data_IF_229562136252
#
_entry.id   IF_229562136252
#
_cell.length_a   1.000
_cell.length_b   1.000
_cell.length_c   1.000
_cell.angle_alpha   90.00
_cell.angle_beta   90.00
_cell.angle_gamma   90.00
#
_symmetry.space_group_name_H-M   'P 1'
#
loop_
_entity.id
_entity.type
_entity.pdbx_description
1 polymer ?
#
# COMPACT_ATOMS: atom_id res chain seq x y z
N UNK A 1 21.70 -38.49 -20.70
CA UNK A 1 21.12 -37.47 -21.73
C UNK A 1 19.32 -37.92 -21.48
N UNK A 2 18.84 -37.05 -20.96
CA UNK A 2 17.39 -37.14 -20.83
C UNK A 2 16.79 -35.82 -19.66
N UNK A 3 17.00 -35.32 -18.71
CA UNK A 3 16.78 -34.64 -18.07
C UNK A 3 16.27 -33.28 -18.63
N UNK A 4 16.23 -32.63 -19.26
CA UNK A 4 15.78 -31.23 -20.33
C UNK A 4 14.89 -30.88 -20.90
N UNK A 5 14.04 -31.75 -21.21
CA UNK A 5 12.70 -31.66 -21.38
C UNK A 5 11.34 -31.38 -20.72
N UNK A 6 10.86 -31.79 -19.41
CA UNK A 6 10.23 -31.94 -18.64
C UNK A 6 9.79 -30.28 -17.54
N UNK A 7 10.79 -29.81 -17.41
CA UNK A 7 11.24 -28.10 -16.91
C UNK A 7 10.33 -26.77 -17.87
N UNK A 8 10.21 -27.06 -18.80
CA UNK A 8 10.36 -25.81 -19.94
C UNK A 8 8.27 -26.24 -19.90
N UNK A 9 7.90 -27.07 -19.64
CA UNK A 9 6.49 -27.50 -20.10
C UNK A 9 5.68 -26.86 -19.11
N UNK A 10 6.08 -27.41 -17.85
CA UNK A 10 5.37 -27.11 -16.60
C UNK A 10 5.26 -26.03 -16.12
N UNK A 11 6.52 -25.06 -16.25
CA UNK A 11 6.55 -24.01 -15.78
C UNK A 11 5.87 -22.81 -16.95
N UNK A 12 5.71 -23.56 -17.94
CA UNK A 12 4.77 -22.28 -18.82
C UNK A 12 3.56 -22.42 -18.23
N UNK A 13 3.15 -23.60 -18.19
CA UNK A 13 1.42 -23.63 -18.20
C UNK A 13 1.04 -23.56 -16.16
N UNK A 14 1.50 -23.97 -15.28
CA UNK A 14 1.34 -24.21 -14.29
C UNK A 14 1.28 -22.47 -13.32
N UNK A 15 1.75 -21.58 -14.03
CA UNK A 15 1.90 -20.18 -13.34
C UNK A 15 0.69 -19.53 -13.65
N UNK A 16 0.20 -19.57 -15.07
CA UNK A 16 -0.90 -19.20 -15.85
C UNK A 16 -2.35 -19.26 -15.07
N UNK A 17 -2.41 -19.63 -13.66
CA UNK A 17 -3.61 -20.53 -13.09
C UNK A 17 -4.28 -19.80 -11.59
N UNK A 18 -3.21 -19.52 -11.01
CA UNK A 18 -3.58 -18.67 -9.94
C UNK A 18 -3.86 -16.97 -10.05
N UNK A 19 -5.09 -17.21 -9.23
CA UNK A 19 -5.51 -15.40 -9.51
C UNK A 19 -5.15 -14.36 -8.63
N UNK A 20 -4.18 -14.47 -7.82
CA UNK A 20 -3.91 -14.06 -6.27
C UNK A 20 -2.29 -13.21 -6.43
N UNK A 21 -2.50 -11.78 -6.69
CA UNK A 21 -1.68 -11.13 -5.90
C UNK A 21 -0.02 -11.35 -5.58
N UNK A 22 -0.82 -11.83 -4.26
CA UNK A 22 0.16 -12.19 -2.70
C UNK A 22 0.97 -13.31 -3.47
N UNK A 23 0.42 -14.49 -4.10
CA UNK A 23 1.69 -15.76 -4.13
C UNK A 23 2.42 -15.45 -5.64
N UNK A 24 1.97 -14.24 -6.62
CA UNK A 24 2.96 -14.05 -7.81
C UNK A 24 4.29 -12.74 -7.09
N UNK A 25 3.54 -12.01 -6.44
CA UNK A 25 4.92 -10.91 -5.31
C UNK A 25 5.38 -12.29 -4.86
N UNK A 26 5.27 -12.66 -3.75
CA UNK A 26 5.81 -13.70 -3.06
C UNK A 26 7.41 -14.80 -4.02
N UNK A 27 6.28 -15.41 -4.74
CA UNK A 27 7.10 -16.10 -5.77
C UNK A 27 8.40 -15.68 -7.35
N UNK A 28 7.90 -14.58 -7.43
CA UNK A 28 8.95 -13.59 -7.98
C UNK A 28 10.05 -12.61 -7.05
N UNK A 29 9.54 -12.14 -5.68
CA UNK A 29 10.43 -11.93 -4.69
C UNK A 29 11.97 -13.20 -4.13
N UNK A 30 10.91 -14.30 -4.57
CA UNK A 30 12.06 -15.46 -3.70
C UNK A 30 12.99 -15.43 -5.43
N UNK A 31 12.77 -15.63 -6.80
CA UNK A 31 13.24 -16.18 -7.83
C UNK A 31 14.09 -14.59 -8.08
N UNK A 32 14.26 -13.44 -7.60
CA UNK A 32 14.83 -12.58 -7.25
C UNK A 32 15.93 -12.33 -6.29
N UNK A 33 15.26 -13.34 -5.40
CA UNK A 33 16.94 -13.61 -4.55
C UNK A 33 17.47 -14.65 -4.69
N UNK A 34 17.15 -15.64 -5.81
CA UNK A 34 17.79 -16.78 -6.30
C UNK A 34 18.75 -16.28 -8.14
N UNK A 35 18.16 -14.82 -8.03
CA UNK A 35 19.15 -14.50 -9.51
C UNK A 35 18.54 -15.09 -10.78
N UNK A 36 17.23 -15.62 -10.91
CA UNK A 36 17.14 -16.26 -11.86
C UNK A 36 16.28 -15.61 -12.70
N UNK A 37 16.65 -14.56 -13.14
CA UNK A 37 15.72 -13.29 -14.07
C UNK A 37 15.13 -13.83 -14.85
N UNK A 38 15.73 -15.15 -15.71
CA UNK A 38 14.98 -15.07 -16.98
C UNK A 38 13.52 -15.67 -16.63
N UNK A 39 13.60 -16.39 -15.31
CA UNK A 39 12.01 -16.98 -14.49
C UNK A 39 11.12 -15.73 -14.14
N UNK A 40 11.72 -14.79 -13.29
CA UNK A 40 11.27 -13.21 -13.39
C UNK A 40 10.43 -12.64 -14.17
N UNK A 41 10.78 -13.17 -15.34
CA UNK A 41 10.52 -12.17 -16.95
C UNK A 41 9.20 -12.89 -16.91
N UNK A 42 9.41 -14.46 -17.17
CA UNK A 42 8.13 -14.97 -17.25
C UNK A 42 7.02 -15.06 -16.24
N UNK A 43 7.36 -15.04 -15.29
CA UNK A 43 6.25 -14.54 -14.31
C UNK A 43 5.78 -13.53 -14.42
N UNK A 44 6.34 -12.19 -14.28
CA UNK A 44 5.51 -10.96 -14.47
C UNK A 44 5.04 -10.94 -15.80
N UNK A 45 5.31 -11.60 -17.04
CA UNK A 45 4.65 -11.58 -18.41
C UNK A 45 2.74 -12.40 -17.84
N UNK A 46 3.17 -13.39 -16.93
CA UNK A 46 2.01 -14.09 -17.08
C UNK A 46 1.10 -13.99 -16.04
N UNK A 47 1.68 -13.07 -15.05
CA UNK A 47 1.06 -11.84 -13.96
C UNK A 47 -0.13 -10.96 -14.87
N UNK A 48 0.90 -10.25 -15.54
CA UNK A 48 -0.37 -9.45 -16.44
C UNK A 48 -0.97 -9.91 -17.69
N UNK A 49 -0.94 -11.19 -18.68
CA UNK A 49 -1.94 -11.89 -18.96
C UNK A 49 -3.34 -12.12 -18.27
N UNK A 50 -3.00 -12.63 -16.20
CA UNK A 50 -3.73 -12.59 -15.95
C UNK A 50 -4.82 -11.18 -15.54
N UNK A 51 -3.65 -9.83 -15.37
CA UNK A 51 -3.99 -9.13 -14.53
C UNK A 51 -3.77 -7.54 -15.54
N UNK A 52 -4.26 -7.55 -16.71
CA UNK A 52 -3.40 -6.65 -17.72
C UNK A 52 -3.85 -4.89 -16.79
N UNK A 53 -4.95 -5.04 -15.86
CA UNK A 53 -5.38 -3.76 -15.22
C UNK A 53 -4.38 -3.37 -14.13
N UNK A 54 -3.84 -3.67 -13.36
CA UNK A 54 -2.33 -3.97 -12.56
C UNK A 54 -1.34 -3.47 -12.44
N UNK A 55 -1.60 -1.62 -12.56
CA UNK A 55 -0.71 -0.64 -12.52
C UNK A 55 1.04 -1.00 -12.15
N UNK A 56 0.63 -1.65 -10.25
CA UNK A 56 1.73 -1.71 -9.53
C UNK A 56 2.68 -2.63 -10.24
N UNK A 57 2.15 -3.90 -11.21
CA UNK A 57 3.08 -5.04 -11.73
C UNK A 57 3.63 -4.63 -12.60
N UNK A 58 2.95 -3.71 -14.13
CA UNK A 58 3.62 -3.27 -14.69
C UNK A 58 4.88 -2.07 -14.77
N UNK A 59 4.11 -1.65 -13.45
CA UNK A 59 6.10 -0.56 -12.47
C UNK A 59 6.73 -1.49 -12.23
N UNK A 60 6.43 -2.42 -11.11
CA UNK A 60 7.84 -3.31 -10.82
C UNK A 60 8.41 -4.29 -11.49
N UNK A 61 7.68 -5.02 -12.86
CA UNK A 61 8.24 -5.26 -14.46
C UNK A 61 9.50 -4.58 -15.14
N UNK A 62 8.88 -3.63 -15.24
CA UNK A 62 10.06 -2.04 -15.49
C UNK A 62 11.51 -2.05 -15.08
N UNK A 63 10.92 -1.93 -13.65
CA UNK A 63 11.99 -1.49 -12.56
C UNK A 63 13.14 -2.84 -12.68
N UNK A 64 12.49 -3.93 -12.41
CA UNK A 64 13.41 -5.24 -12.83
C UNK A 64 13.89 -5.04 -13.97
N UNK A 65 13.69 -5.18 -14.87
CA UNK A 65 14.24 -4.90 -16.57
C UNK A 65 15.41 -3.55 -16.40
N UNK A 66 15.11 -2.27 -15.55
CA UNK A 66 16.28 -1.05 -15.39
C UNK A 66 17.02 -1.82 -14.54
N UNK A 67 16.97 -2.12 -13.58
CA UNK A 67 18.30 -2.96 -12.40
C UNK A 67 18.94 -3.99 -13.41
N UNK A 68 18.45 -4.50 -14.12
CA UNK A 68 19.08 -5.72 -15.00
C UNK A 68 20.21 -4.98 -16.25
N UNK A 69 19.74 -3.40 -16.40
CA UNK A 69 20.34 -2.38 -17.19
C UNK A 69 19.53 -2.98 -18.45
N UNK A 70 18.62 -3.75 -19.34
CA UNK A 70 17.75 -3.54 -20.29
C UNK A 70 17.12 -2.39 -20.90
N UNK A 71 17.42 -1.24 -20.89
CA UNK A 71 16.68 -0.07 -20.63
C UNK A 71 15.81 0.01 -21.76
N UNK A 72 15.65 -0.61 -22.87
CA UNK A 72 15.08 -0.59 -23.96
C UNK A 72 14.15 -1.85 -23.46
N UNK A 73 14.31 -2.70 -22.86
CA UNK A 73 13.00 -3.63 -22.64
C UNK A 73 12.03 -3.15 -21.84
N UNK A 74 12.66 -2.13 -20.82
CA UNK A 74 11.68 -1.41 -19.71
C UNK A 74 10.54 -0.02 -20.25
N UNK A 75 11.32 0.35 -21.50
CA UNK A 75 10.64 1.72 -22.19
C UNK A 75 9.68 0.27 -23.02
N UNK A 76 9.46 -0.56 -23.57
CA UNK A 76 8.99 -1.40 -24.48
C UNK A 76 7.54 -2.26 -23.08
N UNK A 77 8.11 -2.37 -22.25
CA UNK A 77 6.85 -2.93 -21.05
C UNK A 77 6.07 -1.11 -20.68
N UNK A 78 6.74 0.16 -20.66
CA UNK A 78 5.91 0.61 -20.17
C UNK A 78 5.06 1.16 -21.67
N UNK A 79 5.33 1.24 -22.70
CA UNK A 79 5.02 1.39 -23.84
C UNK A 79 3.65 0.54 -23.86
N UNK A 80 3.61 -0.70 -23.50
CA UNK A 80 2.88 -1.55 -23.80
C UNK A 80 1.75 -1.50 -22.67
N UNK A 81 2.38 -1.30 -21.28
CA UNK A 81 0.92 -0.92 -19.82
C UNK A 81 0.21 0.53 -20.76
N UNK A 82 1.04 1.27 -21.16
CA UNK A 82 0.17 2.55 -22.11
C UNK A 82 -1.42 2.52 -22.87
N UNK A 83 -0.68 1.30 -23.70
CA UNK A 83 -1.36 0.79 -25.08
C UNK A 83 -2.80 0.09 -24.35
N UNK A 84 -2.68 -0.14 -22.78
CA UNK A 84 -3.26 -1.33 -22.41
C UNK A 84 -4.92 -0.37 -22.13
N UNK A 85 -6.36 -0.86 -22.56
CA UNK A 85 -7.04 -0.06 -22.89
C UNK A 85 -8.24 0.53 -21.53
N UNK A 86 -7.78 -0.62 -20.29
CA UNK A 86 -8.34 -0.35 -18.67
C UNK A 86 -6.76 -0.80 -18.28
N UNK A 87 -6.79 0.87 -17.27
CA UNK A 87 -5.69 0.53 -16.26
C UNK A 87 -6.63 1.24 -14.71
N UNK A 88 -6.20 0.32 -14.28
CA UNK A 88 -6.63 1.12 -12.73
C UNK A 88 -6.39 2.62 -12.23
N UNK A 89 -5.06 2.55 -12.48
CA UNK A 89 -4.38 4.18 -11.87
C UNK A 89 -3.43 4.41 -13.20
N UNK A 90 -4.17 4.42 -14.09
CA UNK A 90 -3.32 5.45 -15.27
C UNK A 90 -2.15 6.35 -15.17
N UNK A 91 -2.44 7.17 -14.03
CA UNK A 91 -1.58 8.64 -13.54
C UNK A 91 -0.19 8.28 -13.05
N UNK A 92 -0.12 6.92 -12.09
CA UNK A 92 0.61 6.70 -11.90
C UNK A 92 1.74 5.91 -12.71
N UNK A 93 1.29 5.01 -13.60
CA UNK A 93 2.24 4.84 -14.86
C UNK A 93 2.99 5.77 -15.37
N UNK A 94 2.48 6.70 -15.61
CA UNK A 94 2.75 7.66 -16.77
C UNK A 94 3.56 8.59 -15.84
N UNK A 95 3.65 9.12 -14.40
CA UNK A 95 4.49 9.14 -13.89
C UNK A 95 5.69 8.37 -13.78
N UNK A 96 5.88 6.83 -13.53
CA UNK A 96 6.71 6.29 -13.22
C UNK A 96 7.58 5.95 -14.64
N UNK A 97 6.86 6.29 -15.82
CA UNK A 97 7.69 6.08 -17.29
C UNK A 97 8.29 7.22 -17.20
N UNK A 98 7.95 9.09 -16.78
CA UNK A 98 8.25 10.20 -16.74
C UNK A 98 9.59 9.74 -15.71
N UNK A 99 9.44 9.57 -14.63
CA UNK A 99 10.37 9.20 -13.58
C UNK A 99 11.69 8.80 -14.19
N UNK A 100 11.45 7.29 -14.92
CA UNK A 100 12.18 6.15 -15.22
C UNK A 100 13.25 7.32 -16.96
N UNK A 101 12.71 8.21 -17.61
CA UNK A 101 13.12 8.85 -18.64
C UNK A 101 14.45 9.76 -18.31
N UNK A 102 13.85 10.39 -17.00
CA UNK A 102 14.48 11.19 -16.29
C UNK A 102 15.77 10.67 -15.27
N UNK A 103 15.69 9.51 -14.96
CA UNK A 103 16.80 8.41 -14.79
C UNK A 103 17.81 8.00 -15.49
N UNK A 104 17.33 8.20 -16.82
CA UNK A 104 18.11 7.72 -17.72
C UNK A 104 18.86 8.96 -18.88
N UNK A 105 18.34 10.15 -18.33
CA UNK A 105 18.77 11.36 -18.60
C UNK A 105 18.25 11.22 -19.86
N UNK A 106 17.14 10.77 -20.32
CA UNK A 106 16.87 11.04 -22.14
C UNK A 106 15.31 12.25 -21.47
N UNK A 107 15.88 13.20 -21.02
CA UNK A 107 14.55 14.39 -21.04
C UNK A 107 14.07 14.84 -22.41
N UNK A 108 14.50 14.81 -23.59
CA UNK A 108 13.91 15.03 -24.81
C UNK A 108 12.55 14.22 -24.91
N UNK A 109 12.89 12.56 -24.51
CA UNK A 109 11.94 11.78 -24.49
C UNK A 109 10.65 12.01 -23.26
N UNK A 110 10.74 12.12 -22.40
CA UNK A 110 10.40 12.74 -20.87
C UNK A 110 9.50 13.72 -21.47
N UNK A 111 10.02 14.72 -22.37
CA UNK A 111 9.23 16.02 -22.89
C UNK A 111 8.18 15.59 -23.72
N UNK A 112 8.19 14.82 -24.38
CA UNK A 112 7.60 13.97 -25.43
C UNK A 112 6.43 13.10 -24.77
N UNK A 113 6.85 12.44 -23.83
CA UNK A 113 6.04 11.60 -22.69
C UNK A 113 4.64 12.73 -22.14
N UNK A 114 5.02 13.87 -21.49
CA UNK A 114 4.58 15.32 -21.15
C UNK A 114 3.34 15.69 -21.88
N UNK A 115 3.87 15.86 -23.62
CA UNK A 115 2.94 16.43 -24.40
C UNK A 115 1.71 14.90 -24.59
N UNK A 116 2.31 13.75 -24.85
CA UNK A 116 1.20 12.70 -24.79
C UNK A 116 0.06 12.48 -23.71
N UNK A 117 0.64 12.69 -22.84
CA UNK A 117 0.21 12.43 -21.75
C UNK A 117 -1.53 13.50 -21.64
N UNK A 118 -0.32 15.05 -22.12
CA UNK A 118 -1.56 16.35 -22.30
C UNK A 118 -3.09 16.27 -23.08
N UNK A 119 -2.28 14.93 -24.11
CA UNK A 119 -3.51 15.00 -25.35
C UNK A 119 -4.58 13.66 -24.82
N UNK A 120 -4.25 13.33 -23.81
CA UNK A 120 -5.07 12.51 -23.04
C UNK A 120 -5.58 12.66 -22.33
N UNK A 121 -5.02 13.69 -21.34
CA UNK A 121 -5.87 14.17 -19.98
C UNK A 121 -5.55 15.49 -19.95
N UNK A 122 -5.79 16.36 -19.61
CA UNK A 122 -6.04 17.83 -19.61
C UNK A 122 -5.72 18.64 -17.96
N UNK A 123 -5.33 17.25 -16.71
CA UNK A 123 -5.23 17.64 -15.89
C UNK A 123 -4.29 18.49 -14.87
N UNK A 124 -4.78 19.55 -13.93
CA UNK A 124 -3.27 20.98 -13.76
C UNK A 124 -2.32 19.95 -12.62
N UNK A 125 -2.12 18.96 -12.27
CA UNK A 125 -0.84 18.43 -11.84
C UNK A 125 -0.04 17.80 -13.18
N UNK A 126 -0.59 17.64 -14.58
CA UNK A 126 0.27 16.86 -15.19
C UNK A 126 1.32 18.48 -15.65
N UNK A 127 0.27 19.67 -15.92
CA UNK A 127 0.74 21.07 -16.39
C UNK A 127 2.12 21.31 -15.41
N UNK A 128 1.66 21.21 -14.16
CA UNK A 128 2.86 21.54 -13.05
C UNK A 128 3.23 21.23 -13.11
N UNK A 129 3.33 19.73 -13.53
CA UNK A 129 5.02 18.64 -13.28
C UNK A 129 5.88 18.81 -14.24
N UNK A 130 5.20 19.44 -15.96
CA UNK A 130 5.87 19.56 -16.28
C UNK A 130 6.42 20.59 -16.85
N UNK A 131 5.49 21.90 -16.11
CA UNK A 131 6.31 23.53 -15.97
C UNK A 131 7.44 22.69 -15.29
N UNK A 132 7.45 22.07 -13.89
CA UNK A 132 8.93 21.66 -13.19
C UNK A 132 9.93 21.15 -13.91
N UNK A 133 9.36 19.88 -13.99
CA UNK A 133 10.44 19.46 -14.94
C UNK A 133 11.07 19.91 -16.06
N UNK A 134 10.76 20.92 -16.82
CA UNK A 134 11.45 21.59 -17.76
C UNK A 134 12.35 22.89 -16.78
N UNK A 135 11.64 23.29 -15.92
CA UNK A 135 12.39 24.27 -15.21
C UNK A 135 14.03 23.67 -14.68
N UNK A 136 13.93 22.16 -13.92
CA UNK A 136 15.11 21.47 -13.41
C UNK A 136 16.30 20.85 -14.36
N UNK A 137 15.38 20.59 -15.93
CA UNK A 137 16.19 19.76 -17.02
C UNK A 137 16.31 20.42 -18.59
N UNK A 138 15.18 21.64 -18.46
CA UNK A 138 15.28 22.28 -19.61
C UNK A 138 16.66 22.88 -20.50
N UNK A 139 17.93 22.53 -19.83
CA UNK A 139 19.44 22.83 -20.74
C UNK A 139 19.06 24.24 -20.67
N UNK A 140 19.14 25.00 -21.58
CA UNK A 140 20.14 26.55 -22.21
C UNK A 140 19.07 28.14 -21.00
N UNK A 141 17.90 27.27 -21.90
CA UNK A 141 17.11 28.35 -21.19
C UNK A 141 15.42 27.98 -20.51
N UNK A 142 15.78 27.48 -19.03
CA UNK A 142 14.74 26.79 -18.64
C UNK A 142 13.28 27.70 -18.50
N UNK A 143 13.51 28.83 -18.16
CA UNK A 143 12.54 29.86 -17.40
C UNK A 143 11.79 30.61 -18.54
N UNK A 144 12.40 30.51 -19.81
CA UNK A 144 10.79 30.99 -20.54
C UNK A 144 10.24 29.47 -21.00
N UNK A 145 10.77 28.51 -20.92
CA UNK A 145 10.04 27.08 -21.90
C UNK A 145 9.27 26.83 -20.28
N UNK A 146 9.23 26.97 -18.74
CA UNK A 146 8.42 26.52 -18.05
C UNK A 146 6.93 27.63 -18.28
N UNK A 147 7.47 29.52 -18.14
CA UNK A 147 6.39 30.17 -18.48
C UNK A 147 5.58 29.65 -19.74
N UNK A 148 5.95 29.14 -20.78
CA UNK A 148 4.97 28.95 -21.76
C UNK A 148 4.30 27.99 -21.85
N UNK A 149 4.76 27.23 -20.91
CA UNK A 149 3.56 25.87 -20.75
C UNK A 149 2.74 26.57 -19.42
N UNK A 150 2.96 27.35 -18.56
CA UNK A 150 2.03 28.14 -17.36
C UNK A 150 0.85 28.79 -18.16
N UNK A 151 1.67 29.42 -19.54
CA UNK A 151 0.49 30.16 -20.01
C UNK A 151 -0.21 29.26 -21.25
N UNK A 152 0.44 28.53 -21.73
CA UNK A 152 -0.46 27.24 -22.06
C UNK A 152 -1.56 26.13 -21.43
N UNK A 153 -1.03 26.30 -20.28
CA UNK A 153 -1.47 25.55 -19.17
C UNK A 153 -3.23 26.36 -18.32
N UNK A 154 -2.69 27.79 -18.67
CA UNK A 154 -3.69 28.72 -18.00
C UNK A 154 -4.91 28.78 -19.34
N UNK A 155 -4.29 28.75 -20.42
CA UNK A 155 -5.31 29.22 -21.84
C UNK A 155 -6.56 27.86 -21.94
N UNK A 156 -5.71 26.85 -21.24
CA UNK A 156 -6.76 25.70 -21.80
C UNK A 156 -7.88 25.50 -20.30
N UNK A 157 -6.96 25.40 -19.11
CA UNK A 157 -8.41 25.66 -17.85
C UNK A 157 -8.67 26.69 -18.03
N UNK A 158 -8.69 27.92 -18.57
CA UNK A 158 -9.95 28.76 -18.83
C UNK A 158 -11.38 28.53 -18.87
N UNK A 159 -11.70 27.48 -19.98
CA UNK A 159 -12.96 26.87 -19.95
C UNK A 159 -13.17 25.38 -19.89
N UNK A 160 -12.37 25.13 -18.53
CA UNK A 160 -12.77 23.81 -17.74
C UNK A 160 -13.28 24.15 -16.70
N UNK A 161 -14.60 23.44 -16.40
CA UNK A 161 -15.98 23.61 -15.56
C UNK A 161 -15.20 23.64 -14.14
N UNK A 162 -13.78 23.19 -13.58
CA UNK A 162 -13.63 22.89 -12.37
C UNK A 162 -12.34 24.61 -11.94
N UNK A 163 -13.21 25.28 -11.12
CA UNK A 163 -12.17 26.48 -10.55
C UNK A 163 -11.27 26.23 -9.95
N UNK A 164 -11.24 25.40 -9.27
CA UNK A 164 -10.28 24.81 -8.37
C UNK A 164 -8.74 24.26 -8.73
N UNK A 165 -9.12 23.55 -9.95
CA UNK A 165 -7.60 23.08 -10.87
C UNK A 165 -6.71 24.51 -11.74
N UNK A 166 -7.92 25.32 -11.85
CA UNK A 166 -7.28 26.75 -12.40
C UNK A 166 -6.36 27.65 -11.03
N UNK A 167 -7.26 27.24 -9.54
CA UNK A 167 -6.43 28.09 -8.66
C UNK A 167 -5.15 27.67 -8.22
N UNK A 168 -4.78 26.11 -8.33
CA UNK A 168 -4.33 25.66 -8.30
C UNK A 168 -2.49 25.91 -9.07
N UNK A 169 -3.04 25.78 -10.54
CA UNK A 169 -2.19 26.55 -11.25
C UNK A 169 -1.53 27.81 -11.27
N UNK A 170 -2.52 28.74 -10.95
CA UNK A 170 -2.45 30.05 -10.70
C UNK A 170 -1.17 30.01 -9.43
N UNK A 171 -1.43 29.74 -8.23
CA UNK A 171 -1.05 29.64 -7.35
C UNK A 171 0.63 28.78 -7.40
N UNK A 172 0.91 28.12 -8.06
CA UNK A 172 2.06 27.91 -8.96
C UNK A 172 2.73 28.29 -9.60
N UNK A 173 1.72 28.87 -10.79
CA UNK A 173 2.60 29.63 -11.60
C UNK A 173 3.33 31.50 -10.77
N UNK A 174 2.45 31.84 -9.86
CA UNK A 174 2.70 32.89 -8.72
C UNK A 174 4.36 32.41 -8.17
N UNK A 175 4.51 30.86 -7.42
CA UNK A 175 5.55 30.82 -7.01
C UNK A 175 6.90 30.45 -8.19
N UNK A 176 6.58 29.82 -9.20
CA UNK A 176 7.36 30.21 -9.77
C UNK A 176 7.79 31.64 -10.44
N UNK A 177 7.28 32.33 -10.40
CA UNK A 177 7.28 33.96 -11.37
C UNK A 177 7.91 34.60 -9.81
N UNK A 178 7.34 34.33 -8.81
CA UNK A 178 8.13 35.15 -7.57
C UNK A 178 9.71 34.26 -7.16
N UNK A 179 10.39 33.48 -7.75
CA UNK A 179 11.53 32.98 -7.65
C UNK A 179 12.43 33.19 -8.72
N UNK A 180 11.89 33.59 -9.96
CA UNK A 180 12.65 33.43 -10.95
C UNK A 180 11.90 34.46 -12.41
N UNK A 181 10.66 35.66 -11.70
CA UNK A 181 10.62 36.33 -12.69
C UNK A 181 10.79 37.70 -12.46
N UNK A 182 10.64 38.27 -13.71
CA UNK A 182 10.51 39.90 -13.73
C UNK A 182 9.42 40.65 -12.46
N UNK A 183 9.35 41.71 -12.32
CA UNK A 183 8.54 42.37 -11.29
C UNK A 183 6.93 42.43 -12.24
N UNK A 184 7.31 42.87 -13.36
CA UNK A 184 5.95 43.20 -14.40
C UNK A 184 5.14 41.57 -14.90
N UNK A 185 6.26 40.47 -14.51
CA UNK A 185 5.67 38.84 -15.05
C UNK A 185 4.62 39.00 -13.77
N UNK A 186 5.31 39.10 -12.45
CA UNK A 186 4.51 38.80 -11.28
C UNK A 186 3.20 39.27 -10.82
N UNK A 187 3.75 40.80 -11.31
CA UNK A 187 2.44 41.96 -11.44
C UNK A 187 1.24 40.93 -12.70
N UNK A 188 1.49 40.77 -13.45
CA UNK A 188 0.65 39.95 -14.57
C UNK A 188 -0.07 39.23 -13.65
N UNK A 189 0.55 37.93 -13.11
CA UNK A 189 -0.10 36.39 -12.71
C UNK A 189 -0.73 37.32 -11.03
N UNK A 190 -0.36 37.84 -10.73
CA UNK A 190 -1.20 38.67 -9.33
C UNK A 190 -2.25 38.93 -9.73
N UNK A 191 -2.54 39.84 -11.12
CA UNK A 191 -3.81 40.65 -11.59
C UNK A 191 -4.87 39.63 -12.06
N UNK A 192 -4.35 38.12 -12.23
CA UNK A 192 -5.29 36.88 -12.90
C UNK A 192 -5.28 36.08 -11.97
N UNK A 193 -4.98 35.88 -10.45
CA UNK A 193 -5.56 35.65 -9.40
C UNK A 193 -6.66 36.06 -8.78
N UNK A 194 -7.44 35.10 -8.38
CA UNK A 194 -9.14 35.42 -7.82
C UNK A 194 -9.28 35.92 -6.50
N UNK A 195 -10.03 36.58 -6.38
CA UNK A 195 -9.72 37.80 -5.15
C UNK A 195 -10.71 36.87 -3.91
N UNK A 196 -10.23 36.74 -2.99
CA UNK A 196 -10.56 35.81 -1.60
C UNK A 196 -11.81 36.79 -1.09
N UNK A 197 -13.19 36.43 -1.68
CA UNK A 197 -14.34 36.91 -0.73
C UNK A 197 -14.34 36.30 0.67
N UNK A 198 -14.08 37.24 2.12
CA UNK A 198 -14.11 36.44 2.99
C UNK A 198 -15.97 36.57 3.15
N UNK A 199 -16.38 35.54 3.44
CA UNK A 199 -17.84 35.59 3.96
C UNK A 199 -17.65 35.51 5.47
N UNK A 200 -17.93 36.70 5.81
CA UNK A 200 -18.66 37.02 7.23
C UNK A 200 -19.15 35.89 7.71
N UNK A 201 -18.92 34.93 8.57
CA UNK A 201 -19.63 33.95 9.74
C UNK A 201 -19.80 34.74 11.11
N UNK A 202 -21.09 35.02 11.78
CA UNK A 202 -21.74 35.38 12.29
C UNK A 202 -20.75 34.57 13.53
N UNK A 203 -19.65 35.43 14.39
CA UNK A 203 -19.56 34.65 15.75
C UNK A 203 -20.39 34.62 16.59
N UNK A 204 -21.15 33.53 17.16
CA UNK A 204 -21.90 33.85 18.18
C UNK A 204 -20.50 33.78 19.71
N UNK A 205 -20.59 34.74 20.40
CA UNK A 205 -19.62 34.94 21.21
C UNK A 205 -20.29 33.94 22.33
N UNK A 206 -19.65 32.78 22.38
CA UNK A 206 -19.47 32.30 23.75
C UNK A 206 -18.89 32.78 24.98
N UNK A 207 -19.55 33.16 25.69
CA UNK A 207 -19.37 33.85 26.71
C UNK A 207 -19.63 32.56 28.08
N UNK A 208 -18.80 31.78 28.27
CA UNK A 208 -18.74 30.38 29.22
C UNK A 208 -19.36 30.93 30.65
N UNK A 209 -20.36 30.28 31.31
CA UNK A 209 -20.15 30.91 33.12
C UNK A 209 -18.76 30.23 33.43
N UNK A 210 -18.84 31.08 34.79
CA UNK A 210 -17.49 30.51 35.34
C UNK A 210 -17.42 29.63 36.02
N UNK A 211 -15.98 28.78 36.42
CA UNK A 211 -15.96 27.58 36.62
C UNK A 211 -16.08 27.20 38.49
N UNK A 212 -16.84 26.56 38.90
CA UNK A 212 -17.26 25.94 40.08
C UNK A 212 -16.50 25.09 40.75
N UNK A 213 -15.30 25.26 41.45
CA UNK A 213 -14.57 24.34 42.35
C UNK A 213 -15.53 23.57 43.42
N UNK A 214 -15.23 22.37 42.73
CA UNK A 214 -16.40 21.33 43.54
C UNK A 214 -15.12 20.33 44.69
N UNK A 215 -15.67 20.26 46.49
CA UNK A 215 -14.82 20.03 47.39
C UNK A 215 -15.42 18.77 47.50
N UNK A 216 -17.05 17.96 47.78
CA UNK A 216 -16.95 16.88 48.42
C UNK A 216 -17.94 15.85 47.33
N UNK A 217 -17.59 14.61 47.58
CA UNK A 217 -17.67 12.90 46.98
C UNK A 217 -19.25 13.15 46.68
N UNK A 218 -20.25 13.34 47.45
CA UNK A 218 -21.52 13.46 47.21
C UNK A 218 -21.83 14.78 46.34
N UNK A 219 -21.36 16.07 46.32
CA UNK A 219 -21.91 17.01 45.05
C UNK A 219 -21.42 16.60 43.62
N UNK A 220 -20.00 15.84 43.23
CA UNK A 220 -19.33 14.48 42.42
C UNK A 220 -20.56 14.08 41.47
N UNK A 221 -21.08 13.19 42.98
CA UNK A 221 -21.91 12.56 42.20
C UNK A 221 -23.77 13.02 41.49
N UNK A 222 -23.40 14.19 41.81
CA UNK A 222 -24.97 14.80 41.66
C UNK A 222 -24.48 15.93 40.57
N UNK A 223 -23.73 16.15 40.06
CA UNK A 223 -23.15 17.18 39.26
C UNK A 223 -22.90 16.44 38.27
N UNK A 224 -22.64 14.78 38.19
CA UNK A 224 -22.32 14.43 37.07
C UNK A 224 -23.79 13.96 36.66
N UNK A 225 -24.43 13.34 37.26
CA UNK A 225 -26.17 13.12 37.24
C UNK A 225 -26.75 14.24 36.83
N UNK A 226 -26.57 15.75 36.89
CA UNK A 226 -26.89 16.73 36.12
C UNK A 226 -26.56 17.13 35.30
N UNK A 227 -24.78 17.30 35.05
CA UNK A 227 -24.65 16.84 33.41
C UNK A 227 -25.02 16.30 32.66
N UNK A 228 -24.78 15.00 33.04
CA UNK A 228 -25.52 13.73 32.06
C UNK A 228 -26.76 14.37 31.18
N UNK A 229 -27.77 14.66 32.45
CA UNK A 229 -29.28 15.10 32.23
C UNK A 229 -29.37 15.94 30.94
N UNK A 230 -28.13 17.11 31.27
CA UNK A 230 -28.11 18.08 30.44
C UNK A 230 -27.68 18.11 28.50
N UNK A 231 -26.74 16.87 28.72
CA UNK A 231 -26.73 16.73 27.56
C UNK A 231 -27.36 15.59 26.36
N UNK A 232 -28.35 14.77 27.71
CA UNK A 232 -29.29 14.30 26.83
C UNK A 232 -30.30 14.65 26.10
N UNK A 233 -30.87 15.57 27.54
CA UNK A 233 -31.92 16.55 26.87
C UNK A 233 -31.59 17.36 25.65
N UNK A 234 -30.15 17.84 25.54
CA UNK A 234 -29.92 19.15 24.31
C UNK A 234 -30.02 17.92 23.53
N UNK A 235 -29.21 16.42 23.26
CA UNK A 235 -29.60 15.47 22.26
C UNK A 235 -31.01 15.28 22.01
N UNK A 236 -31.57 15.54 22.75
CA UNK A 236 -33.28 15.11 22.19
C UNK A 236 -33.63 16.57 21.58
N UNK A 237 -33.41 17.41 21.75
CA UNK A 237 -33.79 18.82 21.80
C UNK A 237 -33.65 18.82 20.02
N UNK A 238 -32.17 18.64 19.89
CA UNK A 238 -31.49 18.47 18.61
C UNK A 238 -30.96 17.66 18.19
N UNK A 239 -31.14 16.60 17.72
CA UNK A 239 -31.08 15.00 17.45
C UNK A 239 -29.83 14.87 16.36
N UNK A 240 -30.15 15.76 15.18
CA UNK A 240 -29.67 15.76 13.74
C UNK A 240 -28.08 16.60 14.07
N UNK A 241 -27.66 17.54 15.30
CA UNK A 241 -26.83 17.87 14.99
C UNK A 241 -25.53 16.98 15.70
N UNK A 242 -24.20 16.45 14.87
CA UNK A 242 -23.62 15.42 15.11
C UNK A 242 -22.54 16.00 16.50
N UNK A 243 -22.06 16.91 16.16
CA UNK A 243 -21.06 18.01 17.03
C UNK A 243 -21.60 18.05 18.68
N UNK A 244 -23.11 17.90 18.85
CA UNK A 244 -23.25 17.52 20.31
C UNK A 244 -23.14 15.90 20.73
N UNK A 245 -23.40 15.19 19.78
CA UNK A 245 -23.16 13.80 20.17
C UNK A 245 -21.85 13.58 20.55
N UNK A 246 -20.55 13.99 19.86
CA UNK A 246 -18.99 13.74 19.81
C UNK A 246 -18.70 14.30 20.93
N UNK A 247 -19.21 15.71 21.45
CA UNK A 247 -19.28 16.46 22.74
C UNK A 247 -19.78 15.50 23.51
N UNK A 248 -20.76 14.90 23.66
CA UNK A 248 -21.02 14.05 24.98
C UNK A 248 -20.29 12.75 25.13
N UNK A 249 -19.66 12.06 23.88
CA UNK A 249 -19.24 11.00 23.67
C UNK A 249 -17.39 10.92 24.69
N UNK A 250 -16.99 12.31 24.13
CA UNK A 250 -15.76 12.79 24.69
C UNK A 250 -15.74 12.58 26.25
N UNK A 251 -16.94 13.58 26.70
CA UNK A 251 -17.42 13.81 28.05
C UNK A 251 -16.95 12.20 28.86
N UNK A 252 -17.92 11.02 28.13
CA UNK A 252 -17.83 9.95 28.67
C UNK A 252 -16.26 9.03 28.83
N UNK A 253 -15.91 9.01 27.68
CA UNK A 253 -14.57 8.39 27.38
C UNK A 253 -13.42 9.26 28.88
N UNK A 254 -13.75 10.27 29.09
CA UNK A 254 -12.78 10.71 30.29
C UNK A 254 -13.25 10.44 31.62
N UNK A 255 -14.25 10.03 31.76
CA UNK A 255 -15.06 9.40 32.79
C UNK A 255 -14.30 7.93 32.76
N UNK A 256 -14.65 6.98 31.58
CA UNK A 256 -13.27 5.85 31.46
C UNK A 256 -12.00 5.42 32.20
N UNK A 257 -11.49 6.43 31.30
CA UNK A 257 -9.89 6.45 31.48
C UNK A 257 -9.84 6.45 33.31
N UNK A 258 -10.79 6.73 33.76
CA UNK A 258 -10.12 6.66 35.52
C UNK A 258 -10.35 5.40 36.13
N UNK A 259 -11.07 4.63 35.44
CA UNK A 259 -11.41 3.46 35.98
C UNK A 259 -10.86 2.43 35.62
N UNK A 260 -10.04 2.50 34.62
CA UNK A 260 -9.27 1.35 33.34
C UNK A 260 -7.79 1.56 34.48
N UNK A 261 -7.22 2.69 34.76
CA UNK A 261 -6.14 2.90 35.23
C UNK A 261 -6.06 2.08 36.53
N UNK A 262 -6.77 1.92 37.56
CA UNK A 262 -6.81 0.92 38.57
C UNK A 262 -6.82 -0.50 38.54
N UNK A 263 -6.95 -1.10 37.09
CA UNK A 263 -7.26 -2.31 36.74
C UNK A 263 -6.09 -3.29 35.89
N UNK A 264 -5.17 -2.71 35.89
CA UNK A 264 -3.78 -2.93 34.85
C UNK A 264 -2.78 -3.17 35.78
N UNK A 265 -2.66 -3.54 36.92
CA UNK A 265 -1.90 -4.42 38.62
C UNK A 265 -1.75 -5.65 38.95
N UNK A 266 -2.75 -6.83 37.93
CA UNK A 266 -2.84 -7.96 38.07
C UNK A 266 -2.94 -8.32 36.99
N UNK A 267 -1.70 -9.61 37.15
CA UNK A 267 -1.43 -10.64 35.49
C UNK A 267 -0.82 -10.10 34.56
N UNK A 268 0.75 -10.68 34.43
CA UNK A 268 1.11 -12.58 34.54
C UNK A 268 2.45 -12.33 34.66
N UNK A 269 3.02 -12.96 35.73
CA UNK A 269 4.14 -13.89 35.94
C UNK A 269 4.18 -15.13 35.31
N UNK A 270 5.53 -15.43 34.15
CA UNK A 270 5.42 -17.09 34.04
C UNK A 270 6.68 -17.45 34.15
N UNK A 271 7.12 -18.24 34.61
CA UNK A 271 9.30 -18.26 34.55
C UNK A 271 9.00 -19.68 33.05
N UNK A 272 10.17 -19.76 32.75
CA UNK A 272 10.22 -21.11 32.03
C UNK A 272 10.80 -22.50 32.70
N UNK A 273 10.38 -23.33 32.46
CA UNK A 273 10.98 -24.70 32.23
C UNK A 273 11.64 -25.58 31.16
N UNK A 274 13.18 -25.63 31.29
CA UNK A 274 13.77 -26.16 29.81
C UNK A 274 14.57 -27.43 30.29
N UNK A 275 14.14 -28.16 29.37
CA UNK A 275 14.88 -29.27 28.95
C UNK A 275 14.73 -30.79 29.37
N UNK A 276 13.46 -31.47 29.91
CA UNK A 276 12.95 -32.56 29.94
C UNK A 276 11.95 -33.00 29.31
N UNK A 277 11.15 -32.34 29.81
CA UNK A 277 10.00 -32.86 28.84
C UNK A 277 9.57 -32.87 27.21
N UNK A 278 10.72 -32.26 27.01
CA UNK A 278 10.89 -31.99 25.38
C UNK A 278 10.51 -33.41 24.49
N UNK A 279 10.74 -34.50 24.83
CA UNK A 279 10.37 -35.98 24.06
C UNK A 279 8.78 -36.30 24.63
N UNK A 280 8.39 -35.97 25.80
CA UNK A 280 6.96 -36.07 26.10
C UNK A 280 5.89 -35.31 25.50
N UNK A 281 6.84 -33.48 25.16
CA UNK A 281 5.53 -33.09 24.28
C UNK A 281 5.77 -33.21 22.95
N UNK A 282 6.64 -33.83 22.21
CA UNK A 282 6.81 -34.24 20.79
C UNK A 282 5.32 -35.17 20.71
N UNK A 283 5.32 -36.20 21.68
CA UNK A 283 4.33 -37.75 21.61
C UNK A 283 2.84 -36.97 21.61
N UNK A 284 2.85 -35.56 22.72
CA UNK A 284 1.96 -35.68 22.85
C UNK A 284 1.02 -34.41 20.92
N UNK A 285 1.93 -33.75 20.89
CA UNK A 285 1.92 -33.05 19.70
C UNK A 285 1.32 -34.31 18.26
N UNK A 286 2.04 -35.12 18.35
CA UNK A 286 2.23 -36.02 17.29
C UNK A 286 0.61 -37.02 17.16
N UNK A 287 0.65 -37.20 18.27
CA UNK A 287 -0.71 -38.07 18.98
C UNK A 287 -1.78 -37.01 18.62
N UNK A 288 -1.60 -35.92 18.76
CA UNK A 288 -2.95 -34.62 18.74
C UNK A 288 -2.67 -34.42 16.99
N UNK A 289 -1.99 -34.30 16.18
CA UNK A 289 -1.78 -34.44 15.29
C UNK A 289 -2.47 -35.35 13.95
N UNK A 290 -2.03 -36.51 14.76
CA UNK A 290 -2.84 -37.81 14.33
C UNK A 290 -3.96 -37.80 14.45
N UNK A 291 -4.63 -37.59 15.28
CA UNK A 291 -6.08 -37.21 15.93
C UNK A 291 -6.81 -36.63 15.26
N UNK A 292 -6.03 -35.30 15.12
CA UNK A 292 -7.04 -33.51 14.56
C UNK A 292 -6.34 -33.29 13.61
N UNK A 293 -6.10 -33.93 12.04
CA UNK A 293 -5.12 -33.41 11.09
C UNK A 293 -5.80 -32.32 10.79
N UNK A 294 -6.94 -31.50 10.53
CA UNK A 294 -7.48 -30.53 10.09
C UNK A 294 -7.68 -29.41 10.61
N UNK A 295 -6.92 -29.58 12.22
CA UNK A 295 -6.86 -28.44 12.94
C UNK A 295 -5.78 -27.73 12.89
N UNK A 296 -5.36 -26.60 11.76
CA UNK A 296 -4.63 -25.97 11.98
C UNK A 296 -3.75 -25.15 12.81
N UNK A 297 -4.32 -24.92 13.85
CA UNK A 297 -3.89 -24.48 15.26
C UNK A 297 -3.03 -25.20 16.03
N UNK A 298 -2.74 -26.94 15.69
CA UNK A 298 -1.98 -27.76 16.11
C UNK A 298 -0.74 -27.81 15.69
N UNK A 299 -0.76 -27.86 14.39
CA UNK A 299 0.02 -27.74 13.50
C UNK A 299 1.34 -26.54 13.78
N UNK A 300 0.56 -25.12 13.75
CA UNK A 300 1.49 -24.14 13.81
C UNK A 300 2.12 -24.30 15.53
N UNK A 301 1.66 -24.77 16.30
CA UNK A 301 2.03 -24.74 17.87
C UNK A 301 2.72 -25.92 17.60
N UNK A 302 3.28 -26.77 16.60
CA UNK A 302 3.74 -27.95 17.00
C UNK A 302 5.03 -28.01 16.44
N UNK A 303 5.05 -26.84 15.05
CA UNK A 303 6.12 -26.88 14.44
C UNK A 303 6.98 -25.36 14.70
N UNK A 304 6.07 -24.42 15.60
CA UNK A 304 6.89 -23.39 16.22
C UNK A 304 7.81 -23.70 17.45
N UNK A 305 6.88 -25.24 18.33
CA UNK A 305 8.18 -25.92 19.09
C UNK A 305 8.91 -26.82 18.71
N UNK A 306 9.24 -27.00 17.46
CA UNK A 306 10.33 -27.76 16.87
C UNK A 306 11.33 -26.88 16.49
N UNK A 307 11.17 -25.34 15.62
CA UNK A 307 11.45 -24.33 15.86
C UNK A 307 12.16 -23.70 16.85
N UNK A 308 11.80 -23.80 18.05
CA UNK A 308 12.52 -23.04 19.26
C UNK A 308 13.34 -23.86 19.76
N UNK A 309 13.25 -25.45 20.07
CA UNK A 309 14.11 -26.34 20.46
C UNK A 309 15.31 -26.55 19.19
N UNK A 310 15.26 -25.78 18.20
CA UNK A 310 16.31 -25.36 17.20
C UNK A 310 16.56 -26.62 16.18
N UNK A 311 15.24 -27.72 16.05
CA UNK A 311 15.46 -29.24 15.67
C UNK A 311 14.50 -28.89 14.10
N UNK A 312 15.23 -28.03 13.02
CA UNK A 312 15.00 -27.44 11.97
C UNK A 312 14.58 -29.08 10.95
N UNK A 313 15.24 -29.80 11.37
CA UNK A 313 14.86 -31.09 10.17
C UNK A 313 13.40 -31.95 11.16
N UNK A 314 13.11 -31.57 12.00
CA UNK A 314 12.22 -32.40 13.00
C UNK A 314 10.59 -31.23 12.24
N UNK A 315 10.93 -29.84 12.30
CA UNK A 315 9.99 -28.97 11.88
C UNK A 315 9.82 -29.03 10.52
N UNK A 316 10.55 -29.44 9.35
CA UNK A 316 10.36 -29.87 8.06
C UNK A 316 9.53 -30.87 8.11
N UNK A 317 9.74 -32.20 8.67
CA UNK A 317 9.35 -33.68 8.70
C UNK A 317 7.46 -32.82 8.95
N UNK A 318 7.31 -32.07 9.67
CA UNK A 318 6.44 -31.64 10.85
C UNK A 318 5.59 -30.86 9.31
N UNK A 319 6.18 -29.98 8.76
CA UNK A 319 5.72 -29.53 7.72
C UNK A 319 5.14 -30.34 6.34
N UNK A 320 5.83 -31.12 5.85
CA UNK A 320 5.31 -32.61 4.71
C UNK A 320 4.46 -32.85 5.14
N UNK A 321 4.71 -33.39 7.00
CA UNK A 321 3.03 -34.60 6.65
C UNK A 321 1.99 -33.32 6.68
N UNK A 322 2.01 -32.15 7.24
CA UNK A 322 1.08 -31.59 7.22
C UNK A 322 0.28 -30.96 5.73
N UNK A 323 1.44 -30.92 4.81
CA UNK A 323 1.31 -31.11 3.34
C UNK A 323 0.43 -31.62 2.56
N UNK A 324 1.09 -33.20 3.09
CA UNK A 324 0.20 -34.26 2.79
C UNK A 324 -1.43 -34.11 2.90
N UNK A 325 -2.03 -33.17 3.38
CA UNK A 325 -3.63 -32.83 3.83
C UNK A 325 -3.89 -31.97 2.80
N UNK A 326 -3.55 -31.39 2.25
CA UNK A 326 -3.82 -30.40 1.36
C UNK A 326 -4.04 -29.25 2.35
N UNK A 327 -3.98 -28.75 3.27
CA UNK A 327 -4.30 -27.73 4.04
C UNK A 327 -3.99 -26.36 2.87
N UNK A 328 -5.12 -25.44 3.89
CA UNK A 328 -5.81 -23.67 3.41
C UNK A 328 -3.62 -22.88 3.30
N UNK A 329 -4.41 -22.38 1.94
CA UNK A 329 -3.28 -21.17 1.83
C UNK A 329 -1.75 -21.19 3.00
N UNK A 330 -2.76 -20.48 4.06
CA UNK A 330 -1.94 -19.84 4.86
C UNK A 330 -0.91 -20.83 5.81
N UNK A 331 -1.35 -21.95 5.44
CA UNK A 331 -0.08 -23.25 5.89
C UNK A 331 1.08 -23.17 4.72
N UNK A 332 0.60 -23.20 3.40
CA UNK A 332 1.59 -23.17 2.64
C UNK A 332 2.62 -21.81 2.78
N UNK A 333 2.36 -20.55 3.05
CA UNK A 333 2.99 -19.44 3.44
C UNK A 333 3.80 -19.90 4.06
N UNK A 334 3.38 -20.13 5.23
CA UNK A 334 3.84 -20.32 6.81
C UNK A 334 5.58 -21.31 6.33
N UNK A 335 5.42 -22.65 6.05
CA UNK A 335 6.06 -23.33 5.28
C UNK A 335 7.47 -22.61 4.19
N UNK A 336 6.82 -21.86 3.31
CA UNK A 336 7.53 -20.69 2.70
C UNK A 336 8.12 -19.97 3.29
N UNK A 337 7.87 -19.43 4.58
CA UNK A 337 8.34 -18.48 5.61
C UNK A 337 9.15 -19.04 6.04
N UNK A 338 9.47 -20.14 6.98
CA UNK A 338 10.11 -20.78 7.77
C UNK A 338 11.20 -21.22 6.55
N UNK A 339 11.04 -21.46 5.51
CA UNK A 339 12.74 -22.13 4.63
C UNK A 339 13.01 -20.67 4.49
N UNK A 340 12.40 -19.63 4.07
CA UNK A 340 13.10 -18.29 3.53
C UNK A 340 13.51 -17.66 5.01
N UNK A 341 13.26 -17.57 5.96
CA UNK A 341 14.00 -17.02 6.99
C UNK A 341 15.47 -18.35 7.54
N UNK A 342 15.57 -19.44 7.30
CA UNK A 342 16.68 -20.46 7.26
C UNK A 342 17.40 -20.25 5.82
N UNK A 343 17.17 -19.37 4.95
CA UNK A 343 17.56 -18.82 3.85
C UNK A 343 17.93 -20.07 2.70
N UNK A 344 16.50 -21.24 3.07
CA UNK A 344 16.53 -22.16 1.95
C UNK A 344 16.10 -22.11 0.80
N UNK A 345 16.23 -21.39 -0.23
CA UNK A 345 15.37 -20.82 -1.15
C UNK A 345 15.01 -21.66 -1.96
N UNK A 346 16.08 -22.69 -2.37
CA UNK A 346 15.94 -23.60 -3.61
C UNK A 346 14.60 -24.95 -2.92
N UNK A 347 14.55 -24.82 -1.51
CA UNK A 347 13.58 -25.60 -0.96
C UNK A 347 12.61 -24.61 -0.79
N UNK A 348 12.11 -23.66 -0.91
CA UNK A 348 11.20 -22.50 -0.80
C UNK A 348 10.75 -22.37 -1.73
N UNK A 349 11.32 -22.75 -2.97
CA UNK A 349 11.17 -23.07 -4.65
C UNK A 349 10.17 -23.95 -4.85
N UNK A 350 10.68 -25.17 -4.62
CA UNK A 350 9.80 -26.13 -4.64
C UNK A 350 8.57 -26.58 -4.00
N UNK A 351 8.51 -25.60 -2.96
CA UNK A 351 7.28 -25.21 -1.93
C UNK A 351 6.50 -24.69 -2.91
N UNK A 352 6.96 -23.84 -3.04
CA UNK A 352 5.93 -22.80 -4.31
C UNK A 352 5.50 -23.46 -5.62
N UNK A 353 6.55 -24.41 -6.29
CA UNK A 353 6.19 -25.14 -7.02
C UNK A 353 4.74 -25.82 -6.97
N UNK A 354 5.10 -27.17 -5.98
CA UNK A 354 4.06 -27.83 -5.52
C UNK A 354 2.95 -27.33 -4.79
N UNK A 355 2.78 -26.11 -4.64
CA UNK A 355 1.70 -25.40 -3.95
C UNK A 355 0.84 -24.62 -5.00
N UNK A 356 1.26 -24.46 -6.22
CA UNK A 356 0.65 -24.25 -7.59
C UNK A 356 0.36 -25.09 -8.22
N UNK A 357 0.68 -26.19 -8.34
CA UNK A 357 0.17 -27.40 -8.58
C UNK A 357 -1.01 -28.18 -8.04
N UNK A 358 -1.08 -27.85 -7.02
CA UNK A 358 -2.02 -28.86 -6.23
C UNK A 358 -3.35 -27.76 -6.49
N UNK A 359 -3.13 -26.38 -6.45
CA UNK A 359 -4.09 -25.56 -6.41
C UNK A 359 -4.92 -25.67 -8.26
N UNK A 360 -3.66 -26.05 -8.92
CA UNK A 360 -4.60 -26.71 -10.28
C UNK A 360 -5.29 -27.54 -10.10
N UNK A 361 -5.02 -29.10 -9.26
CA UNK A 361 -5.93 -29.61 -9.30
C UNK A 361 -6.75 -29.54 -8.76
N UNK A 362 -7.29 -28.92 -7.61
CA UNK A 362 -8.82 -28.28 -6.75
C UNK A 362 -9.70 -27.45 -7.94
N UNK A 363 -9.15 -26.66 -8.80
CA UNK A 363 -9.66 -25.67 -10.12
C UNK A 363 -10.07 -26.65 -11.38
N UNK A 364 -9.67 -28.11 -11.65
CA UNK A 364 -9.91 -28.70 -12.34
C UNK A 364 -11.07 -29.78 -12.29
N UNK A 365 -11.48 -30.27 -11.07
CA UNK A 365 -12.45 -31.10 -9.88
C UNK A 365 -13.63 -30.23 -9.27
N UNK A 366 -13.53 -28.69 -9.04
CA UNK A 366 -15.11 -28.07 -9.10
C UNK A 366 -15.30 -27.85 -10.08
#
# INVERSE_FOLDING_TARGET
MSWGRCSHCLQGTAIGLCPKDKLFRGYIDLEIQLREFDRCRILYQKFLEFAPENCTTWMKYAELETILGDVERARAIFEIAISQPRLDMPEVIWKSYVDFEIEQEQYGLAARLYERLLERTQHVKVWISYAHFQLSYGGKDPVPLARTIFERANKELRNAAEKEERLMLLESWSEFEASHGDEQSQESVAKQMPKKVKKRRRIVNEDGPPKQKISDPEELAEYQLRKRKGFEDNIRKNRSVISNWIKYAQWEESQKRYRDHYNHAAQKNTPPCRNRQVNHARNIWDRSVSILPRVKQLWYKYTYMEEMLGNIAGARQVFERWMEWEPHEQAWQTYINFELRYKELDRARQIYERYILLFKKDMLVG
#
